data_IF_960452940814
#
_entry.id   IF_960452940814
#
_cell.length_a   1.000
_cell.length_b   1.000
_cell.length_c   1.000
_cell.angle_alpha   90.00
_cell.angle_beta   90.00
_cell.angle_gamma   90.00
#
_symmetry.space_group_name_H-M   'P 1'
#
loop_
_entity.id
_entity.type
_entity.pdbx_description
1 polymer ?
#
# COMPACT_ATOMS: atom_id res chain seq x y z
N UNK A 1 24.64 30.68 45.85
CA UNK A 1 24.69 30.39 44.34
C UNK A 1 24.38 28.79 44.07
N UNK A 2 23.86 28.60 43.15
CA UNK A 2 23.19 27.38 42.92
C UNK A 2 23.65 26.94 41.16
N UNK A 3 24.81 25.99 41.32
CA UNK A 3 25.69 25.59 40.45
C UNK A 3 24.38 25.14 39.29
N UNK A 4 24.28 25.78 38.29
CA UNK A 4 23.19 24.94 37.25
C UNK A 4 24.56 23.72 36.87
N UNK A 5 23.43 22.60 36.72
CA UNK A 5 23.78 21.63 36.55
C UNK A 5 24.06 21.39 35.05
N UNK A 6 25.54 20.97 34.99
CA UNK A 6 25.83 21.05 33.15
C UNK A 6 24.91 19.55 32.31
N UNK A 7 24.39 20.11 31.45
CA UNK A 7 23.40 19.43 30.46
C UNK A 7 24.55 18.03 30.28
N UNK A 8 24.01 16.93 31.07
CA UNK A 8 25.00 15.76 30.51
C UNK A 8 24.36 15.07 29.09
N UNK A 9 25.24 15.60 28.08
CA UNK A 9 24.73 14.66 26.67
C UNK A 9 24.97 13.46 26.93
N UNK A 10 23.81 12.68 26.18
CA UNK A 10 23.98 11.21 26.27
C UNK A 10 23.74 10.44 24.87
N UNK A 11 24.06 9.73 24.64
CA UNK A 11 23.97 8.95 22.95
C UNK A 11 22.38 8.54 22.77
N UNK A 12 21.73 9.01 22.15
CA UNK A 12 20.46 8.31 21.89
C UNK A 12 20.50 7.02 21.14
N UNK A 13 19.85 6.17 21.79
CA UNK A 13 19.66 4.92 21.16
C UNK A 13 18.56 5.00 19.76
N UNK A 14 17.77 5.98 19.63
CA UNK A 14 17.46 6.81 18.39
C UNK A 14 18.51 6.98 16.98
N UNK A 15 18.71 8.31 17.87
CA UNK A 15 19.98 8.56 16.72
C UNK A 15 21.06 7.63 16.32
N UNK A 16 21.74 6.83 17.23
CA UNK A 16 22.42 5.41 16.45
C UNK A 16 21.77 4.42 15.89
N UNK A 17 20.04 4.14 15.74
CA UNK A 17 19.89 3.32 15.20
C UNK A 17 19.17 3.93 14.01
N UNK A 18 19.40 5.25 14.12
CA UNK A 18 18.64 5.85 12.49
C UNK A 18 20.33 6.04 11.62
N UNK A 19 20.82 6.48 11.88
CA UNK A 19 22.74 6.52 11.60
C UNK A 19 23.09 5.20 10.87
N UNK A 20 22.85 4.19 11.88
CA UNK A 20 22.80 2.79 11.44
C UNK A 20 21.85 2.40 9.97
N UNK A 21 20.88 2.54 10.46
CA UNK A 21 19.64 2.38 8.91
C UNK A 21 19.90 2.95 7.74
N UNK A 22 20.11 4.16 8.33
CA UNK A 22 21.03 5.37 7.13
C UNK A 22 22.39 5.14 6.11
N UNK A 23 23.13 4.49 6.97
CA UNK A 23 24.07 4.28 6.33
C UNK A 23 24.46 2.71 5.42
N UNK A 24 23.30 1.94 5.89
CA UNK A 24 22.69 0.56 5.98
C UNK A 24 22.00 0.62 4.53
N UNK A 25 21.05 1.86 4.29
CA UNK A 25 20.28 2.26 2.81
C UNK A 25 19.42 1.82 3.23
N UNK A 26 18.86 1.28 4.44
CA UNK A 26 17.42 0.75 4.70
C UNK A 26 16.05 1.96 4.61
N UNK A 27 16.94 3.28 5.14
CA UNK A 27 16.03 4.41 5.50
C UNK A 27 16.39 5.60 4.74
N UNK A 28 15.66 6.35 3.73
CA UNK A 28 16.26 7.22 3.00
C UNK A 28 16.22 8.79 4.15
N UNK A 29 17.37 9.80 3.61
CA UNK A 29 17.45 10.91 4.49
C UNK A 29 16.49 11.92 5.00
N UNK A 30 15.53 11.78 3.97
CA UNK A 30 14.01 12.29 4.44
C UNK A 30 13.31 11.99 5.26
N UNK A 31 13.40 10.69 5.07
CA UNK A 31 12.66 9.63 5.99
C UNK A 31 13.30 9.66 7.33
N UNK A 32 14.33 10.03 7.58
CA UNK A 32 15.47 10.19 8.78
C UNK A 32 15.01 11.42 9.34
N UNK A 33 14.61 12.62 8.68
CA UNK A 33 14.16 13.94 8.90
C UNK A 33 12.77 14.30 8.98
N UNK A 34 12.21 13.58 8.69
CA UNK A 34 10.79 13.37 9.17
C UNK A 34 10.66 12.28 10.36
N UNK A 35 11.60 11.83 10.99
CA UNK A 35 10.92 11.00 12.22
C UNK A 35 11.66 11.60 13.14
N UNK A 36 12.95 12.48 12.83
CA UNK A 36 13.41 13.30 13.77
C UNK A 36 12.53 14.79 14.38
N UNK A 37 11.78 15.16 13.44
CA UNK A 37 10.96 16.06 13.76
C UNK A 37 9.65 15.34 14.49
N UNK A 38 9.50 14.68 14.56
CA UNK A 38 8.44 13.52 14.58
C UNK A 38 8.75 13.28 16.61
N UNK A 39 10.39 13.02 16.66
CA UNK A 39 11.03 12.75 17.80
C UNK A 39 10.66 14.14 18.56
N UNK A 40 11.00 15.25 18.12
CA UNK A 40 11.23 16.16 19.16
C UNK A 40 10.18 16.89 19.30
N UNK A 41 8.81 16.49 18.55
CA UNK A 41 7.30 17.07 18.79
C UNK A 41 6.75 16.06 19.72
N UNK A 42 7.31 14.77 19.98
CA UNK A 42 7.12 14.02 21.12
C UNK A 42 7.89 14.45 22.74
N UNK A 43 8.83 14.88 22.14
CA UNK A 43 10.07 15.09 23.91
C UNK A 43 8.78 16.38 24.38
N UNK A 44 8.85 17.71 23.04
CA UNK A 44 8.05 18.78 23.66
C UNK A 44 6.84 18.28 24.30
N UNK A 45 6.08 17.41 23.55
CA UNK A 45 4.75 17.08 23.90
C UNK A 45 4.79 16.27 25.34
N UNK A 46 5.52 15.68 25.84
CA UNK A 46 6.18 15.19 27.09
C UNK A 46 6.60 16.23 28.09
N UNK A 47 7.36 16.62 27.45
CA UNK A 47 8.20 17.60 28.73
C UNK A 47 6.81 19.05 29.24
N UNK A 48 5.75 19.41 28.42
CA UNK A 48 5.15 20.53 28.18
C UNK A 48 4.21 20.31 29.20
N UNK A 49 3.42 19.13 28.65
CA UNK A 49 2.03 18.55 29.04
C UNK A 49 1.86 17.21 29.94
N UNK A 50 3.01 16.75 29.56
CA UNK A 50 3.44 15.36 30.67
C UNK A 50 2.56 14.00 30.25
N UNK A 51 2.45 13.81 28.84
CA UNK A 51 1.65 13.49 27.96
C UNK A 51 2.53 11.93 27.98
N UNK A 52 1.90 10.76 27.82
CA UNK A 52 2.43 9.33 28.06
C UNK A 52 2.09 9.12 26.42
N UNK A 53 2.42 8.01 25.88
CA UNK A 53 2.56 7.78 24.49
C UNK A 53 2.47 6.06 24.83
N UNK A 54 1.14 5.17 25.67
CA UNK A 54 1.30 3.80 25.74
C UNK A 54 1.07 3.03 24.29
N UNK A 55 1.07 3.55 23.07
CA UNK A 55 1.16 3.02 21.61
C UNK A 55 2.43 2.55 21.53
N UNK A 56 3.50 3.28 21.61
CA UNK A 56 5.19 3.61 21.77
C UNK A 56 5.89 2.27 22.54
N UNK A 57 5.16 2.53 23.84
CA UNK A 57 5.92 1.89 24.90
C UNK A 57 5.37 0.14 24.19
N UNK A 58 4.18 0.32 24.27
CA UNK A 58 3.45 -1.16 23.71
C UNK A 58 4.14 -1.61 22.56
N UNK A 59 4.67 -1.28 21.57
CA UNK A 59 5.91 -1.30 20.45
C UNK A 59 6.73 -1.80 21.02
N UNK A 60 7.48 -0.81 21.59
CA UNK A 60 8.96 -1.03 21.78
C UNK A 60 9.13 -2.35 22.82
N UNK A 61 7.93 -2.73 23.71
CA UNK A 61 8.00 -3.67 24.81
C UNK A 61 7.99 -5.01 23.81
N UNK A 62 7.31 -5.23 22.58
CA UNK A 62 7.62 -6.28 21.67
C UNK A 62 8.58 -6.94 21.53
N UNK A 63 9.26 -8.27 22.44
CA UNK A 63 9.86 -8.94 22.09
C UNK A 63 10.31 -10.19 20.81
N UNK A 64 9.37 -10.09 19.79
CA UNK A 64 8.93 -10.99 18.54
C UNK A 64 9.04 -10.23 17.83
N UNK A 65 9.56 -10.12 16.18
CA UNK A 65 8.73 -9.58 14.92
C UNK A 65 7.83 -10.02 14.50
N UNK A 66 7.47 -10.92 14.58
CA UNK A 66 6.08 -11.28 14.17
C UNK A 66 4.60 -10.83 15.20
N UNK A 67 4.68 -10.83 16.29
CA UNK A 67 3.75 -9.91 17.25
C UNK A 67 4.36 -8.75 16.57
N UNK A 68 5.25 -7.96 16.52
CA UNK A 68 5.34 -6.48 16.34
C UNK A 68 4.69 -6.07 14.89
N UNK A 69 4.77 -6.84 13.77
CA UNK A 69 3.84 -6.87 12.79
C UNK A 69 2.58 -6.85 13.11
N UNK A 70 2.04 -8.17 13.94
CA UNK A 70 0.51 -7.86 13.93
C UNK A 70 -0.27 -6.60 14.95
N UNK A 71 0.62 -6.42 15.94
CA UNK A 71 0.47 -5.45 17.17
C UNK A 71 0.45 -4.14 15.67
N UNK A 72 1.33 -3.38 15.12
CA UNK A 72 1.29 -2.71 13.97
C UNK A 72 -0.13 -2.49 13.69
N UNK A 73 -0.37 -3.38 12.64
CA UNK A 73 -1.29 -3.98 11.90
C UNK A 73 -2.74 -4.05 12.93
N UNK A 74 -2.89 -4.26 13.71
CA UNK A 74 -4.02 -4.11 14.66
C UNK A 74 -3.96 -2.95 15.61
N UNK A 75 -3.11 -1.50 15.32
CA UNK A 75 -3.37 -0.65 15.57
C UNK A 75 -3.41 0.60 14.95
N UNK A 76 -2.87 -0.01 13.01
CA UNK A 76 -3.27 0.69 11.89
C UNK A 76 -5.20 0.43 11.88
N UNK A 77 -5.60 -0.42 11.93
CA UNK A 77 -6.92 -0.82 11.77
C UNK A 77 -8.08 0.30 12.77
N UNK A 78 -7.56 0.21 14.11
CA UNK A 78 -7.98 1.16 14.30
C UNK A 78 -8.13 2.39 14.63
N UNK A 79 -6.69 3.22 14.08
CA UNK A 79 -6.65 4.43 13.27
C UNK A 79 -7.48 4.78 11.92
N UNK A 80 -7.25 3.63 11.25
CA UNK A 80 -7.22 4.31 9.53
C UNK A 80 -8.77 3.38 8.85
N UNK A 81 -9.39 4.26 8.19
CA UNK A 81 -10.24 3.74 7.81
C UNK A 81 -9.76 2.99 6.51
N UNK A 82 -8.59 2.86 6.29
CA UNK A 82 -8.24 2.31 4.64
C UNK A 82 -8.50 0.73 4.98
N UNK A 83 -8.44 0.27 4.19
CA UNK A 83 -9.09 -1.07 3.75
C UNK A 83 -7.61 -2.46 3.99
N UNK A 84 -7.99 -3.15 5.07
CA UNK A 84 -6.80 -3.85 5.63
C UNK A 84 -6.74 -4.97 4.25
N UNK A 85 -5.48 -5.77 4.17
CA UNK A 85 -5.24 -6.39 2.93
C UNK A 85 -5.86 -7.95 3.57
N UNK A 86 -6.61 -8.09 1.76
CA UNK A 86 -6.99 -9.48 2.45
C UNK A 86 -6.08 -10.79 2.22
N UNK A 87 -6.03 -11.66 3.47
CA UNK A 87 -5.59 -12.73 3.47
C UNK A 87 -5.65 -13.61 2.01
N UNK A 88 -4.65 -14.37 1.75
CA UNK A 88 -4.83 -15.40 0.24
C UNK A 88 -3.85 -16.25 0.43
N UNK A 89 -4.33 -17.54 -0.21
CA UNK A 89 -3.03 -18.68 -0.20
C UNK A 89 -2.95 -18.26 -1.57
N UNK A 90 -1.44 -18.16 -1.83
CA UNK A 90 -1.08 -18.57 -2.96
C UNK A 90 0.03 -19.13 -2.66
N UNK A 91 0.53 -20.12 -3.75
CA UNK A 91 1.79 -21.21 -3.55
C UNK A 91 2.92 -19.98 -3.59
N UNK A 92 3.36 -20.62 -2.36
CA UNK A 92 5.28 -20.20 -2.08
C UNK A 92 6.16 -21.31 -1.52
N UNK A 93 7.60 -20.62 -2.31
CA UNK A 93 8.66 -21.60 -2.00
C UNK A 93 8.53 -21.17 -0.40
N UNK A 94 8.21 -21.98 0.50
CA UNK A 94 8.71 -22.33 2.09
C UNK A 94 7.58 -21.99 2.49
N UNK A 95 6.16 -21.59 1.71
CA UNK A 95 5.06 -20.87 2.66
C UNK A 95 4.44 -21.90 3.29
N UNK A 96 3.50 -22.15 4.40
CA UNK A 96 2.29 -22.66 4.40
C UNK A 96 1.66 -23.35 3.81
N UNK A 97 1.58 -24.87 4.11
CA UNK A 97 0.08 -25.59 3.29
C UNK A 97 -0.92 -25.16 3.98
N UNK A 98 -1.23 -24.72 5.26
CA UNK A 98 -2.49 -25.08 5.83
C UNK A 98 -3.34 -23.42 6.23
N UNK A 99 -2.40 -22.36 5.62
CA UNK A 99 -2.87 -21.05 6.07
C UNK A 99 -2.15 -20.19 4.76
N UNK A 100 -3.34 -18.74 4.92
CA UNK A 100 -3.06 -17.84 3.61
C UNK A 100 -1.64 -17.49 3.81
N UNK A 101 -0.82 -17.35 2.84
CA UNK A 101 0.87 -16.87 2.45
C UNK A 101 1.01 -15.84 2.07
N UNK A 102 0.13 -14.91 1.57
CA UNK A 102 0.32 -13.59 1.47
C UNK A 102 -1.13 -12.95 1.95
N UNK A 103 -0.63 -11.39 2.28
CA UNK A 103 -1.27 -10.30 2.34
C UNK A 103 -1.58 -9.28 1.07
N UNK A 104 -2.49 -9.50 -0.04
CA UNK A 104 -2.67 -8.78 -0.66
C UNK A 104 -3.79 -7.58 -0.77
N UNK A 105 -3.36 -6.48 -1.16
CA UNK A 105 -4.79 -5.06 -1.51
C UNK A 105 -5.75 -5.17 -2.44
N UNK A 106 -6.19 -5.83 -2.40
CA UNK A 106 -7.20 -6.68 -3.87
C UNK A 106 -8.08 -5.02 -4.23
N UNK A 107 -7.37 -4.68 -5.84
CA UNK A 107 -8.12 -3.29 -6.43
C UNK A 107 -9.53 -3.13 -5.94
N UNK A 108 -10.41 -4.56 -6.08
CA UNK A 108 -12.34 -4.00 -5.91
C UNK A 108 -12.49 -3.20 -4.56
N UNK A 109 -11.67 -3.67 -3.11
CA UNK A 109 -11.71 -3.37 -2.22
C UNK A 109 -11.34 -2.16 -1.77
N UNK A 110 -10.17 -2.03 -2.39
CA UNK A 110 -9.53 -0.88 -1.66
C UNK A 110 -10.12 0.63 -2.58
N UNK A 111 -10.42 0.39 -3.92
CA UNK A 111 -11.55 1.61 -4.57
C UNK A 111 -12.77 1.87 -3.84
N UNK A 112 -13.41 0.28 -3.80
CA UNK A 112 -14.57 0.39 -2.58
C UNK A 112 -15.08 1.24 -1.50
N UNK A 113 -13.21 0.80 -0.70
CA UNK A 113 -13.04 1.55 0.67
C UNK A 113 -12.77 3.20 0.16
N UNK A 114 -11.86 3.71 -0.46
CA UNK A 114 -11.35 4.60 -1.19
C UNK A 114 -13.00 5.58 -1.30
N UNK A 115 -13.73 4.83 -2.07
CA UNK A 115 -15.42 5.51 -2.45
C UNK A 115 -16.13 6.07 -1.57
N UNK A 116 -16.29 4.61 -0.53
CA UNK A 116 -17.40 4.76 0.62
C UNK A 116 -16.46 5.24 2.04
N UNK A 117 -15.27 5.44 2.32
CA UNK A 117 -14.66 6.53 3.16
C UNK A 117 -14.53 8.05 2.85
N UNK A 118 -14.77 8.33 1.63
CA UNK A 118 -14.41 9.79 0.96
C UNK A 118 -12.87 9.77 0.98
N UNK A 119 -12.12 9.34 1.53
CA UNK A 119 -10.75 9.74 1.66
C UNK A 119 -9.91 9.56 0.57
N UNK A 120 -9.31 10.36 -0.40
CA UNK A 120 -8.37 9.75 -1.18
C UNK A 120 -9.09 9.79 -2.73
N UNK A 121 -10.12 9.32 -2.67
CA UNK A 121 -11.16 9.31 -4.34
C UNK A 121 -10.54 10.00 -4.99
N UNK A 122 -11.37 11.48 -4.95
CA UNK A 122 -10.98 12.50 -5.75
C UNK A 122 -9.62 12.68 -5.83
N UNK A 123 -8.80 12.42 -5.00
CA UNK A 123 -7.34 12.78 -4.79
C UNK A 123 -6.57 12.04 -6.30
N UNK A 124 -7.10 10.36 -5.56
CA UNK A 124 -6.05 9.38 -6.06
C UNK A 124 -6.71 9.02 -6.95
N UNK A 125 -8.14 8.87 -8.01
CA UNK A 125 -8.84 8.11 -8.41
C UNK A 125 -9.76 8.73 -9.59
N UNK A 126 -10.79 9.63 -9.15
CA UNK A 126 -11.41 10.06 -9.89
C UNK A 126 -11.47 11.41 -9.88
N UNK A 127 -10.86 12.40 -9.82
CA UNK A 127 -10.46 14.00 -9.57
C UNK A 127 -11.99 15.04 -9.49
N UNK A 128 -12.70 14.92 -10.99
CA UNK A 128 -14.12 15.11 -11.15
C UNK A 128 -14.56 14.17 -12.35
N UNK A 129 -15.81 14.03 -12.40
CA UNK A 129 -16.78 13.63 -12.90
C UNK A 129 -16.71 13.72 -14.60
N UNK A 130 -16.57 15.05 -14.76
CA UNK A 130 -16.44 15.38 -16.63
C UNK A 130 -15.15 14.69 -17.23
N UNK A 131 -14.00 14.28 -16.83
CA UNK A 131 -13.08 13.86 -16.68
C UNK A 131 -13.24 12.58 -17.09
N UNK A 132 -14.11 11.72 -17.23
CA UNK A 132 -14.09 10.02 -17.82
C UNK A 132 -14.93 10.40 -19.50
N UNK A 133 -15.67 11.69 -19.67
CA UNK A 133 -16.12 11.40 -21.71
C UNK A 133 -14.97 12.17 -21.93
N UNK A 134 -13.98 12.81 -21.17
CA UNK A 134 -12.89 13.64 -21.98
C UNK A 134 -12.00 12.70 -22.15
N UNK A 135 -11.52 11.80 -20.95
CA UNK A 135 -10.49 11.30 -21.48
C UNK A 135 -11.30 9.57 -22.68
N UNK A 136 -12.46 9.34 -22.73
CA UNK A 136 -13.00 8.32 -23.46
C UNK A 136 -12.89 9.37 -24.75
N UNK A 137 -13.47 10.32 -24.93
CA UNK A 137 -13.40 10.77 -26.58
C UNK A 137 -12.04 11.17 -26.64
N UNK A 138 -10.50 11.07 -26.11
CA UNK A 138 -9.83 11.50 -26.51
C UNK A 138 -9.29 10.27 -26.87
N UNK A 139 -9.47 9.00 -26.50
CA UNK A 139 -8.88 7.31 -26.30
C UNK A 139 -9.98 6.72 -27.74
N UNK A 140 -10.96 7.44 -27.99
CA UNK A 140 -12.00 6.69 -28.59
C UNK A 140 -11.15 5.89 -30.15
N UNK A 141 -10.27 6.44 -31.00
CA UNK A 141 -9.67 6.21 -32.18
C UNK A 141 -8.78 5.53 -31.83
N UNK A 142 -7.71 5.47 -30.68
CA UNK A 142 -6.41 4.70 -30.40
C UNK A 142 -6.74 3.01 -30.74
N UNK A 143 -5.94 2.60 -31.35
CA UNK A 143 -5.72 1.21 -31.97
C UNK A 143 -5.93 -0.15 -30.75
N UNK A 144 -5.63 0.37 -29.38
CA UNK A 144 -6.03 -0.87 -28.51
C UNK A 144 -7.78 -0.47 -28.00
N UNK A 145 -8.55 -0.10 -28.56
CA UNK A 145 -10.11 0.12 -28.77
C UNK A 145 -10.56 -0.95 -29.62
N UNK A 146 -9.98 -1.15 -30.96
CA UNK A 146 -9.95 -2.05 -31.67
C UNK A 146 -10.90 -3.43 -31.56
N UNK A 147 -12.28 -3.72 -31.26
CA UNK A 147 -12.49 -4.91 -30.97
C UNK A 147 -12.19 -4.89 -29.56
N UNK A 148 -12.37 -3.94 -28.51
CA UNK A 148 -12.16 -3.78 -27.14
C UNK A 148 -13.76 -4.39 -26.78
N UNK A 149 -13.64 -5.18 -25.72
CA UNK A 149 -15.07 -5.60 -24.66
C UNK A 149 -15.58 -4.23 -23.89
N UNK A 150 -15.07 -3.34 -23.97
CA UNK A 150 -15.47 -2.07 -22.99
C UNK A 150 -16.80 -1.41 -24.16
N UNK A 151 -16.24 -1.56 -25.66
CA UNK A 151 -17.04 -1.06 -26.57
C UNK A 151 -18.49 -1.64 -26.75
N UNK A 152 -18.58 -2.99 -25.61
CA UNK A 152 -20.24 -2.77 -25.39
C UNK A 152 -20.89 -2.51 -24.40
N UNK A 153 -20.63 -1.87 -24.01
CA UNK A 153 -21.01 -1.25 -22.59
C UNK A 153 -21.36 -0.12 -23.37
N UNK A 154 -23.20 0.45 -23.21
CA UNK A 154 -23.61 1.58 -23.28
C UNK A 154 -22.82 2.84 -23.00
N UNK A 155 -22.62 2.79 -21.22
CA UNK A 155 -22.11 3.89 -20.96
C UNK A 155 -20.71 3.73 -20.35
N UNK A 156 -19.67 3.08 -20.91
CA UNK A 156 -18.54 3.12 -20.61
C UNK A 156 -18.09 4.56 -20.49
N UNK A 157 -18.27 5.55 -21.19
CA UNK A 157 -17.69 6.92 -21.38
C UNK A 157 -18.02 7.44 -19.70
N UNK A 158 -18.93 7.31 -19.14
CA UNK A 158 -19.30 8.22 -18.06
C UNK A 158 -19.16 7.00 -17.09
N UNK A 159 -19.12 5.75 -17.01
CA UNK A 159 -18.78 4.83 -15.72
C UNK A 159 -17.49 4.36 -15.49
N UNK A 160 -16.70 4.05 -16.56
CA UNK A 160 -15.84 3.19 -16.91
C UNK A 160 -14.29 3.89 -16.35
N UNK A 161 -13.86 3.46 -15.05
CA UNK A 161 -12.77 4.45 -15.12
C UNK A 161 -11.54 3.76 -15.69
N UNK A 162 -10.46 4.16 -16.31
CA UNK A 162 -9.42 3.69 -16.87
C UNK A 162 -8.34 3.38 -15.88
N UNK A 163 -7.57 2.72 -15.97
CA UNK A 163 -6.90 2.05 -15.02
C UNK A 163 -5.68 1.39 -15.37
N UNK A 164 -4.80 1.96 -15.34
CA UNK A 164 -3.15 1.27 -15.42
C UNK A 164 -2.71 -0.13 -14.54
N UNK A 165 -2.44 -1.24 -14.53
CA UNK A 165 -1.85 -2.10 -14.03
C UNK A 165 -0.23 -2.21 -14.30
N UNK A 166 0.67 -1.78 -13.28
CA UNK A 166 2.35 -2.03 -13.88
C UNK A 166 2.76 -3.01 -12.71
N UNK A 167 3.56 -3.76 -12.90
CA UNK A 167 4.59 -4.80 -12.43
C UNK A 167 5.81 -4.69 -13.29
N UNK A 168 6.50 -4.56 -12.31
CA UNK A 168 8.27 -4.07 -12.03
C UNK A 168 9.14 -4.62 -10.83
N UNK A 169 10.61 -4.80 -10.85
CA UNK A 169 11.07 -5.63 -10.45
C UNK A 169 11.98 -4.18 -9.52
N UNK A 170 11.80 -3.61 -8.50
CA UNK A 170 12.25 -2.52 -7.96
C UNK A 170 13.33 -3.24 -6.88
N UNK A 171 14.15 -2.36 -6.66
CA UNK A 171 15.31 -2.48 -5.33
C UNK A 171 14.70 -2.15 -4.19
N UNK A 172 14.26 -2.73 -3.10
CA UNK A 172 14.15 -2.61 -2.01
C UNK A 172 14.76 -2.76 -0.46
N UNK A 173 16.13 -3.55 -0.97
CA UNK A 173 16.90 -3.71 0.51
C UNK A 173 18.36 -3.03 -0.78
N UNK A 174 19.32 -2.34 0.11
CA UNK A 174 20.53 -1.67 -0.18
C UNK A 174 20.53 -1.02 -1.52
N UNK A 175 19.52 -0.43 -1.56
CA UNK A 175 19.01 0.98 -3.22
C UNK A 175 21.22 1.08 -3.44
N UNK A 176 21.42 1.13 -4.91
CA UNK A 176 22.51 1.84 -5.30
C UNK A 176 23.79 1.17 -4.50
N UNK A 177 23.82 -0.13 -4.00
CA UNK A 177 25.08 -0.80 -3.12
C UNK A 177 24.91 -2.37 -3.95
N UNK A 178 26.14 -2.54 -4.06
CA UNK A 178 26.21 -4.18 -4.84
C UNK A 178 25.50 -5.37 -3.91
N UNK A 179 25.13 -5.13 -3.19
CA UNK A 179 24.61 -6.24 -2.03
C UNK A 179 22.75 -5.75 -2.56
N UNK A 180 22.03 -5.36 -3.40
CA UNK A 180 21.19 -4.83 -3.75
C UNK A 180 20.13 -5.80 -3.73
N UNK A 181 18.88 -5.90 -3.09
CA UNK A 181 17.46 -7.27 -3.06
C UNK A 181 16.97 -6.28 -3.80
N UNK A 182 16.14 -6.93 -5.02
CA UNK A 182 14.74 -6.00 -5.35
C UNK A 182 13.52 -6.87 -5.20
N UNK A 183 12.95 -6.84 -5.43
CA UNK A 183 11.79 -7.80 -5.03
C UNK A 183 10.47 -6.94 -6.51
N UNK A 184 9.28 -8.06 -6.88
CA UNK A 184 8.44 -7.54 -7.94
C UNK A 184 7.44 -7.46 -7.46
N UNK A 185 6.90 -5.89 -7.94
CA UNK A 185 6.07 -4.94 -7.08
C UNK A 185 4.70 -5.06 -7.94
N UNK A 186 3.67 -5.21 -7.95
CA UNK A 186 2.49 -4.86 -8.42
C UNK A 186 1.71 -3.45 -7.97
N UNK A 187 1.53 -3.36 -8.86
CA UNK A 187 0.64 -1.35 -8.39
C UNK A 187 0.02 -1.49 -9.62
N UNK A 188 -1.20 -0.38 -9.23
CA UNK A 188 -2.00 0.25 -10.12
C UNK A 188 -2.35 1.57 -10.18
N UNK A 189 -2.75 2.54 -10.61
CA UNK A 189 -3.18 3.48 -11.09
C UNK A 189 -4.61 4.10 -11.92
N UNK A 190 -4.97 5.16 -11.20
CA UNK A 190 -6.17 5.72 -11.96
C UNK A 190 -5.41 6.71 -13.25
N UNK A 191 -5.45 6.45 -14.29
CA UNK A 191 -5.10 7.28 -15.16
C UNK A 191 -5.97 8.29 -15.71
N UNK A 192 -6.95 8.58 -15.07
CA UNK A 192 -7.72 9.81 -15.06
C UNK A 192 -6.91 10.69 -13.98
N UNK A 193 -6.54 10.29 -12.75
CA UNK A 193 -6.12 11.08 -11.69
C UNK A 193 -4.96 11.75 -12.54
N UNK A 194 -4.02 10.67 -13.03
CA UNK A 194 -2.58 10.84 -13.50
C UNK A 194 -2.87 11.72 -15.06
N UNK A 195 -3.63 12.01 -15.63
CA UNK A 195 -4.25 13.34 -16.43
C UNK A 195 -4.13 13.96 -15.65
N UNK A 196 -5.25 14.09 -14.71
CA UNK A 196 -5.27 16.02 -14.30
C UNK A 196 -3.86 16.24 -13.54
N UNK A 197 -3.12 15.45 -13.73
CA UNK A 197 -1.82 16.15 -13.29
C UNK A 197 -1.49 16.40 -12.03
N UNK A 198 -1.70 15.04 -11.31
CA UNK A 198 -1.45 14.45 -9.94
C UNK A 198 -0.20 13.25 -9.72
N UNK A 199 0.76 13.74 -8.81
CA UNK A 199 2.22 13.10 -8.57
C UNK A 199 1.97 11.47 -8.59
N UNK A 200 2.45 10.63 -8.79
CA UNK A 200 2.84 9.07 -8.58
C UNK A 200 2.65 8.90 -7.24
N UNK A 201 2.99 9.70 -6.53
CA UNK A 201 2.90 9.83 -4.88
C UNK A 201 1.75 9.53 -4.39
N UNK A 202 0.83 10.50 -5.17
CA UNK A 202 -0.79 10.70 -5.31
C UNK A 202 -1.52 9.15 -6.07
N UNK A 203 -1.74 9.16 -6.71
CA UNK A 203 -1.92 8.03 -7.68
C UNK A 203 -1.80 6.58 -7.54
N UNK A 204 -0.14 6.31 -7.22
CA UNK A 204 0.04 4.91 -7.09
C UNK A 204 -0.47 4.03 -5.97
N UNK A 205 -0.98 3.41 -5.91
CA UNK A 205 -1.89 1.61 -5.29
C UNK A 205 -1.07 1.15 -5.50
N UNK A 206 -0.42 0.42 -4.54
CA UNK A 206 0.51 -0.74 -4.51
C UNK A 206 -0.56 -2.03 -3.78
N UNK A 207 -0.85 -3.10 -4.89
CA UNK A 207 -1.12 -4.31 -4.76
C UNK A 207 -0.47 -5.81 -3.90
N UNK A 208 0.54 -6.04 -4.09
CA UNK A 208 1.42 -7.14 -3.44
C UNK A 208 2.76 -6.86 -4.54
N UNK A 209 3.88 -7.69 -3.51
CA UNK A 209 5.23 -7.52 -2.96
C UNK A 209 5.78 -8.72 -3.34
N UNK A 210 6.86 -9.32 -3.96
CA UNK A 210 7.38 -10.78 -3.53
C UNK A 210 9.02 -10.55 -4.27
N UNK A 211 9.68 -11.31 -3.13
CA UNK A 211 10.72 -11.62 -3.45
C UNK A 211 11.19 -12.95 -4.60
N UNK A 212 11.86 -12.53 -5.69
CA UNK A 212 11.64 -14.16 -6.55
C UNK A 212 11.80 -14.87 -6.10
N UNK A 213 13.08 -15.03 -5.02
CA UNK A 213 13.30 -16.33 -4.43
C UNK A 213 12.35 -17.52 -4.11
N UNK A 214 10.89 -16.31 -3.50
CA UNK A 214 9.68 -17.47 -3.26
C UNK A 214 8.35 -17.56 -4.13
N UNK A 215 8.57 -17.48 -5.33
CA UNK A 215 8.41 -17.48 -6.81
C UNK A 215 8.55 -19.10 -6.66
N UNK A 216 7.24 -19.42 -7.05
CA UNK A 216 7.31 -20.88 -7.52
C UNK A 216 6.63 -20.98 -9.30
N UNK A 217 6.70 -22.07 -10.25
CA UNK A 217 5.97 -21.54 -11.29
C UNK A 217 4.52 -21.65 -11.18
N UNK A 218 4.24 -21.60 -10.39
CA UNK A 218 2.44 -21.50 -10.03
C UNK A 218 1.87 -20.21 -9.46
N UNK A 219 3.24 -19.68 -8.27
CA UNK A 219 2.79 -18.74 -8.02
C UNK A 219 2.18 -17.59 -8.89
N UNK A 220 2.82 -16.74 -9.85
CA UNK A 220 2.98 -15.59 -10.45
C UNK A 220 1.44 -15.84 -11.33
N UNK A 221 1.32 -16.94 -11.92
CA UNK A 221 -0.63 -17.82 -12.53
C UNK A 221 -1.79 -17.01 -11.14
N UNK A 222 -1.42 -18.03 -9.90
CA UNK A 222 -2.45 -18.00 -9.15
C UNK A 222 -2.75 -16.14 -8.64
N UNK A 223 -1.55 -15.49 -8.41
CA UNK A 223 -1.89 -14.29 -8.51
C UNK A 223 -2.73 -13.48 -9.69
N UNK A 224 -2.48 -13.45 -10.44
CA UNK A 224 -2.78 -12.96 -11.66
C UNK A 224 -4.10 -13.59 -11.65
N UNK A 225 -4.76 -14.48 -11.60
CA UNK A 225 -5.86 -15.10 -11.38
C UNK A 225 -6.95 -14.43 -10.37
N UNK A 226 -6.18 -14.32 -9.31
CA UNK A 226 -7.13 -13.49 -8.35
C UNK A 226 -6.83 -11.93 -8.71
N UNK A 227 -6.00 -11.61 -9.36
CA UNK A 227 -5.48 -9.99 -9.68
C UNK A 227 -7.21 -9.64 -10.95
N UNK A 228 -7.14 -10.83 -11.63
CA UNK A 228 -8.26 -10.96 -12.70
C UNK A 228 -9.64 -11.14 -11.85
N UNK A 229 -9.73 -11.58 -10.90
CA UNK A 229 -11.28 -11.80 -10.34
C UNK A 229 -11.82 -10.11 -9.95
N UNK A 230 -10.29 -9.33 -9.44
CA UNK A 230 -10.73 -8.43 -8.62
C UNK A 230 -11.26 -7.23 -9.26
N UNK A 231 -10.15 -7.24 -10.50
CA UNK A 231 -10.87 -6.62 -11.67
C UNK A 231 -12.09 -6.57 -12.49
N UNK A 232 -13.06 -7.93 -13.09
CA UNK A 232 -13.58 -8.01 -13.22
C UNK A 232 -14.55 -7.79 -11.87
N UNK A 233 -14.96 -7.78 -10.96
CA UNK A 233 -15.25 -7.40 -9.75
C UNK A 233 -15.89 -5.43 -9.86
N UNK A 234 -14.67 -4.87 -10.21
CA UNK A 234 -14.91 -3.28 -10.41
C UNK A 234 -15.82 -3.60 -11.87
N UNK A 235 -14.98 -4.08 -13.06
CA UNK A 235 -15.77 -3.93 -14.06
C UNK A 235 -17.34 -4.36 -13.61
N UNK A 236 -17.46 -5.48 -12.83
CA UNK A 236 -18.93 -5.19 -12.85
C UNK A 236 -19.99 -4.56 -12.31
N UNK A 237 -19.09 -3.71 -11.38
CA UNK A 237 -19.51 -2.41 -10.55
C UNK A 237 -20.48 -3.30 -9.58
N UNK A 238 -19.99 -4.54 -8.46
CA UNK A 238 -20.76 -5.51 -7.83
C UNK A 238 -20.55 -6.36 -7.05
N UNK A 239 -20.83 -5.94 -5.41
CA UNK A 239 -19.73 -6.79 -4.63
C UNK A 239 -20.03 -8.38 -5.20
N UNK A 240 -18.66 -9.31 -4.77
CA UNK A 240 -18.90 -10.40 -5.17
C UNK A 240 -19.95 -11.11 -4.59
N UNK A 241 -20.11 -12.22 -4.67
CA UNK A 241 -20.72 -13.28 -3.43
C UNK A 241 -20.32 -14.04 -3.29
N UNK A 242 -19.05 -14.34 -4.32
CA UNK A 242 -17.97 -15.31 -3.93
C UNK A 242 -16.56 -15.01 -3.97
N UNK A 243 -15.52 -15.84 -3.63
CA UNK A 243 -14.29 -15.42 -4.02
C UNK A 243 -13.43 -15.93 -5.52
N UNK A 244 -12.16 -15.57 -5.92
CA UNK A 244 -12.04 -15.93 -6.88
C UNK A 244 -11.69 -17.58 -7.12
N UNK A 245 -11.93 -18.69 -5.88
CA UNK A 245 -12.17 -20.01 -6.27
C UNK A 245 -13.55 -20.39 -5.91
N UNK A 246 -14.33 -19.52 -6.13
CA UNK A 246 -16.32 -19.82 -5.83
C UNK A 246 -16.40 -20.16 -4.80
N UNK A 247 -15.78 -19.81 -3.73
CA UNK A 247 -16.19 -20.44 -2.51
C UNK A 247 -17.02 -18.80 -1.94
N UNK A 248 -17.51 -18.72 -1.18
CA UNK A 248 -18.73 -18.17 -0.90
C UNK A 248 -18.14 -17.17 0.64
N UNK A 249 -18.14 -15.54 0.02
CA UNK A 249 -17.16 -14.61 0.91
C UNK A 249 -17.95 -14.81 2.66
N UNK A 250 -17.17 -15.09 3.53
CA UNK A 250 -17.28 -14.85 5.19
C UNK A 250 -16.92 -13.36 5.31
N UNK A 251 -16.08 -12.55 4.36
CA UNK A 251 -16.33 -11.07 5.37
C UNK A 251 -17.75 -10.24 5.06
N UNK A 252 -17.64 -9.70 6.53
CA UNK A 252 -18.59 -8.85 6.53
C UNK A 252 -17.49 -7.46 6.65
N UNK A 253 -18.38 -6.50 5.72
CA UNK A 253 -18.00 -4.75 5.68
C UNK A 253 -18.23 -3.94 6.70
#
# INVERSE_FOLDING_TARGET
>A
MEQAAADVERDSALESLLLESFASGEISGAFCHALMQAAVQDIKTARDDGATFPLMEKLASVKHGKNFQQSLELALQRKSKLVQPTQVSIPLKGGPEDRPSCNILLPHEMLHGMFVSGGGWERCVVPTADLLPRFWASFRDHPCMSGHPILGRADYHEKAIPLCLHGDEVPVMGVGKIWCHSALQFSFNSMLATAAGRSAEDTQMFIFGIFEKFVLPETMPAFFELLRWSFEVCLAGKWPAKDWRGIRHSYAF
#
